data_IF_195708937503
#
_entry.id   IF_195708937503
#
_cell.length_a   1.000
_cell.length_b   1.000
_cell.length_c   1.000
_cell.angle_alpha   90.00
_cell.angle_beta   90.00
_cell.angle_gamma   90.00
#
_symmetry.space_group_name_H-M   'P 1'
#
loop_
_entity.id
_entity.type
_entity.pdbx_description
1 polymer ?
#
# COMPACT_ATOMS: atom_id res chain seq x y z
N UNK A 1 5.86 16.78 26.60
CA UNK A 1 4.23 17.50 26.71
C UNK A 1 3.33 16.10 27.01
N UNK A 2 2.09 16.84 27.24
CA UNK A 2 1.31 15.72 27.95
C UNK A 2 1.11 14.07 26.82
N UNK A 3 0.46 13.18 27.55
CA UNK A 3 0.55 11.95 26.47
C UNK A 3 -0.99 12.53 25.95
N UNK A 4 -2.34 13.14 26.32
CA UNK A 4 -3.22 13.89 25.92
C UNK A 4 -2.67 14.79 24.73
N UNK A 5 -2.04 15.81 24.65
CA UNK A 5 -1.83 16.55 23.81
C UNK A 5 -0.86 15.73 22.62
N UNK A 6 -0.43 14.89 22.74
CA UNK A 6 0.96 13.87 21.52
C UNK A 6 -0.41 13.17 21.08
N UNK A 7 -1.49 12.57 21.63
CA UNK A 7 -2.43 12.12 21.30
C UNK A 7 -3.47 12.48 20.10
N UNK A 8 -3.91 13.68 20.28
CA UNK A 8 -4.87 15.07 19.94
C UNK A 8 -3.94 15.49 18.51
N UNK A 9 -2.47 16.01 18.57
CA UNK A 9 -1.83 16.35 17.60
C UNK A 9 -1.76 15.04 16.44
N UNK A 10 -1.22 13.51 16.62
CA UNK A 10 -1.74 12.09 15.28
C UNK A 10 -2.76 12.25 14.83
N UNK A 11 -3.56 12.25 15.76
CA UNK A 11 -5.24 12.35 15.54
C UNK A 11 -5.56 13.47 14.27
N UNK A 12 -4.88 14.74 14.73
CA UNK A 12 -5.50 15.78 13.61
C UNK A 12 -4.29 15.70 12.39
N UNK A 13 -3.21 15.57 12.66
CA UNK A 13 -2.72 15.11 11.40
C UNK A 13 -3.24 14.37 10.67
N UNK A 14 -3.09 12.74 11.12
CA UNK A 14 -3.88 11.70 10.34
C UNK A 14 -5.38 12.62 9.25
N UNK A 15 -5.92 13.31 10.16
CA UNK A 15 -6.93 13.58 9.60
C UNK A 15 -7.40 14.97 8.61
N UNK A 16 -6.39 15.92 8.80
CA UNK A 16 -5.70 16.43 7.75
C UNK A 16 -4.99 15.78 6.36
N UNK A 17 -3.97 14.77 6.64
CA UNK A 17 -3.91 14.22 5.55
C UNK A 17 -4.73 13.39 4.78
N UNK A 18 -5.69 13.03 5.60
CA UNK A 18 -7.15 11.97 4.92
C UNK A 18 -7.60 13.43 3.89
N UNK A 19 -8.11 13.86 5.01
CA UNK A 19 -9.07 15.04 4.34
C UNK A 19 -8.34 15.74 2.74
N UNK A 20 -7.04 15.82 3.32
CA UNK A 20 -5.79 16.94 2.10
C UNK A 20 -6.33 15.64 0.72
N UNK A 21 -6.15 14.27 1.22
CA UNK A 21 -5.84 13.70 0.39
C UNK A 21 -7.34 12.88 -0.92
N UNK A 22 -8.78 13.22 -0.19
CA UNK A 22 -9.85 13.33 -0.02
C UNK A 22 -10.31 14.44 -1.23
N UNK A 23 -9.59 15.55 -0.92
CA UNK A 23 -9.68 16.68 -1.64
C UNK A 23 -9.16 16.47 -2.71
N UNK A 24 -7.66 15.99 -3.19
CA UNK A 24 -6.61 16.16 -4.15
C UNK A 24 -7.37 14.58 -5.25
N UNK A 25 -8.24 13.48 -5.12
CA UNK A 25 -8.51 12.86 -5.59
C UNK A 25 -10.39 13.23 -5.94
N UNK A 26 -10.89 14.26 -5.01
CA UNK A 26 -12.25 14.89 -5.90
C UNK A 26 -12.01 15.91 -6.84
N UNK A 27 -10.76 16.24 -6.75
CA UNK A 27 -10.41 17.52 -7.50
C UNK A 27 -10.25 16.57 -8.91
N UNK A 28 -9.57 15.28 -9.27
CA UNK A 28 -8.88 14.40 -10.18
C UNK A 28 -10.83 13.95 -10.82
N UNK A 29 -11.29 13.56 -9.81
CA UNK A 29 -12.72 12.87 -10.94
C UNK A 29 -13.54 14.01 -11.00
N UNK A 30 -13.49 15.40 -10.59
CA UNK A 30 -14.17 16.95 -11.09
C UNK A 30 -13.75 17.37 -12.38
N UNK A 31 -12.41 17.39 -12.42
CA UNK A 31 -11.84 17.83 -13.28
C UNK A 31 -12.12 17.18 -14.76
N UNK A 32 -12.26 15.82 -14.78
CA UNK A 32 -12.61 14.70 -15.83
C UNK A 32 -13.53 14.24 -16.11
N UNK A 33 -14.40 14.70 -14.99
CA UNK A 33 -16.20 14.21 -14.94
C UNK A 33 -16.96 13.46 -16.59
N UNK A 34 -16.39 14.64 -17.35
CA UNK A 34 -16.99 14.38 -18.77
C UNK A 34 -16.46 12.88 -19.37
N UNK A 35 -15.28 12.56 -18.74
CA UNK A 35 -14.66 11.81 -19.04
C UNK A 35 -15.07 10.45 -18.89
N UNK A 36 -15.85 10.44 -17.23
CA UNK A 36 -15.72 9.46 -16.98
C UNK A 36 -17.35 8.96 -17.32
N UNK A 37 -17.90 10.10 -17.25
CA UNK A 37 -19.29 9.98 -17.89
C UNK A 37 -19.32 9.09 -19.22
N UNK A 38 -18.57 9.67 -20.02
CA UNK A 38 -18.34 8.61 -21.48
C UNK A 38 -18.28 7.39 -21.28
N UNK A 39 -16.89 7.52 -20.40
CA UNK A 39 -16.47 5.78 -20.65
C UNK A 39 -18.21 4.62 -19.23
N UNK A 40 -18.60 5.25 -18.60
CA UNK A 40 -19.87 4.93 -18.26
C UNK A 40 -20.79 4.48 -19.02
N UNK A 41 -20.77 5.06 -20.18
CA UNK A 41 -21.89 5.01 -21.40
C UNK A 41 -21.39 3.59 -22.33
N UNK A 42 -19.72 3.86 -22.93
CA UNK A 42 -19.39 3.18 -24.05
C UNK A 42 -18.34 1.98 -23.78
N UNK A 43 -18.28 1.85 -22.45
CA UNK A 43 -17.00 0.97 -21.87
C UNK A 43 -17.95 -0.22 -21.20
N UNK A 44 -18.17 -1.51 -21.40
CA UNK A 44 -18.87 -2.63 -21.51
C UNK A 44 -18.52 -3.09 -19.78
N UNK A 45 -19.05 -3.55 -18.67
CA UNK A 45 -18.54 -3.80 -17.81
C UNK A 45 -17.72 -2.17 -16.51
N UNK A 46 -17.91 -1.72 -17.13
CA UNK A 46 -17.68 0.08 -16.07
C UNK A 46 -18.07 0.01 -14.97
N UNK A 47 -19.58 -0.63 -14.85
CA UNK A 47 -20.27 -0.40 -13.28
C UNK A 47 -19.89 -1.85 -12.58
N UNK A 48 -19.55 -2.97 -13.26
CA UNK A 48 -19.04 -4.33 -12.68
C UNK A 48 -17.09 -4.05 -12.03
N UNK A 49 -17.56 -3.10 -12.95
CA UNK A 49 -15.48 -2.75 -12.22
C UNK A 49 -15.41 -1.79 -11.33
N UNK A 50 -16.23 -0.52 -10.71
CA UNK A 50 -16.51 0.40 -10.30
C UNK A 50 -17.29 -0.68 -8.90
N UNK A 51 -17.89 -1.80 -8.79
CA UNK A 51 -18.75 -2.24 -7.68
C UNK A 51 -17.46 -3.25 -6.64
N UNK A 52 -16.43 -3.85 -8.03
CA UNK A 52 -15.62 -4.31 -7.69
C UNK A 52 -14.65 -3.64 -7.15
N UNK A 53 -14.11 -2.57 -7.65
CA UNK A 53 -13.28 -1.89 -6.70
C UNK A 53 -13.90 -1.20 -6.00
N UNK A 54 -14.58 -0.99 -5.63
CA UNK A 54 -15.62 -0.51 -4.13
C UNK A 54 -15.80 -1.01 -3.11
N UNK A 55 -16.03 -2.43 -3.16
CA UNK A 55 -15.83 -3.61 -2.46
C UNK A 55 -14.56 -3.72 -1.46
N UNK A 56 -13.18 -3.92 -2.89
CA UNK A 56 -12.21 -3.53 -2.36
C UNK A 56 -11.30 -2.54 -1.36
N UNK A 57 -12.34 -1.26 -1.55
CA UNK A 57 -11.91 0.04 -0.78
C UNK A 57 -12.43 -0.11 0.12
N UNK A 58 -13.76 -0.58 0.52
CA UNK A 58 -14.36 -0.96 1.96
C UNK A 58 -13.71 -1.98 2.85
N UNK A 59 -13.16 -3.04 2.24
CA UNK A 59 -12.53 -3.73 3.10
C UNK A 59 -11.06 -3.07 3.77
N UNK A 60 -10.58 -2.27 2.98
CA UNK A 60 -9.61 -1.77 2.84
C UNK A 60 -9.65 -1.00 4.06
N UNK A 61 -10.91 -0.12 3.75
CA UNK A 61 -11.18 1.21 5.33
C UNK A 61 -11.34 0.46 6.61
N UNK A 62 -12.22 -0.88 6.40
CA UNK A 62 -12.26 -1.50 7.16
C UNK A 62 -10.82 -1.79 8.25
N UNK A 63 -10.46 -2.37 7.45
CA UNK A 63 -8.68 -3.18 8.03
C UNK A 63 -8.38 -1.81 8.75
N UNK A 64 -8.50 -0.33 8.09
CA UNK A 64 -7.79 0.83 8.53
C UNK A 64 -8.13 1.32 9.40
N UNK A 65 -9.22 1.44 9.71
CA UNK A 65 -9.67 2.00 11.15
C UNK A 65 -10.09 0.63 11.95
N UNK A 66 -9.76 -0.10 12.18
CA UNK A 66 -9.39 -1.02 12.97
C UNK A 66 -8.14 -1.13 13.42
N UNK A 67 -7.08 -1.08 12.27
CA UNK A 67 -5.99 -0.59 12.91
C UNK A 67 -5.49 0.82 13.66
N UNK A 68 -5.77 1.58 13.31
CA UNK A 68 -6.09 2.78 13.89
C UNK A 68 -6.51 3.13 14.80
N UNK A 69 -7.77 2.49 14.92
CA UNK A 69 -8.46 2.43 16.28
C UNK A 69 -7.80 1.80 17.87
N UNK A 70 -6.51 0.74 17.15
CA UNK A 70 -6.26 -0.22 17.72
C UNK A 70 -5.12 0.36 18.62
N UNK A 71 -4.07 1.15 17.50
CA UNK A 71 -3.08 2.31 17.92
C UNK A 71 -3.69 3.31 18.75
N UNK A 72 -4.87 4.21 18.76
CA UNK A 72 -5.48 5.02 19.67
C UNK A 72 -5.76 4.61 21.10
N UNK A 73 -5.95 3.49 20.93
CA UNK A 73 -6.06 2.78 22.56
C UNK A 73 -5.06 2.42 23.23
N UNK A 74 -3.69 2.47 22.54
CA UNK A 74 -2.60 2.19 23.22
C UNK A 74 -2.05 3.28 24.23
N UNK A 75 -1.71 2.99 25.24
CA UNK A 75 -1.45 3.82 26.97
C UNK A 75 0.17 4.38 26.08
N UNK A 76 1.03 4.20 25.40
CA UNK A 76 1.83 5.02 24.95
C UNK A 76 1.96 4.74 23.50
N UNK A 77 1.70 5.82 22.26
CA UNK A 77 2.16 5.90 21.15
C UNK A 77 3.64 5.94 20.37
N UNK A 78 3.65 5.45 19.79
CA UNK A 78 4.89 5.44 18.85
C UNK A 78 4.13 5.33 17.22
N UNK A 79 5.27 6.18 16.36
CA UNK A 79 4.84 5.78 14.85
C UNK A 79 5.47 5.06 14.32
N UNK A 80 6.75 3.91 15.00
CA UNK A 80 6.77 2.42 14.99
C UNK A 80 6.18 1.58 15.62
N UNK A 81 5.10 1.72 15.64
CA UNK A 81 3.70 1.03 16.27
C UNK A 81 3.31 0.21 15.51
N UNK A 82 3.33 -0.88 15.00
CA UNK A 82 2.86 -2.19 14.31
C UNK A 82 1.32 -1.64 13.42
N UNK A 83 0.60 -1.52 14.54
CA UNK A 83 -1.11 -1.00 13.96
C UNK A 83 -0.57 0.37 13.02
N UNK A 84 0.13 1.21 13.40
CA UNK A 84 0.38 2.42 13.07
C UNK A 84 0.76 2.34 11.59
N UNK A 85 1.87 1.61 11.39
CA UNK A 85 2.73 1.63 10.66
C UNK A 85 1.67 0.38 9.08
N UNK A 86 1.00 -0.44 9.43
CA UNK A 86 0.21 -1.19 8.58
C UNK A 86 -1.06 -0.49 8.74
N UNK A 87 -1.70 0.58 9.46
CA UNK A 87 -2.61 1.29 9.23
C UNK A 87 -2.65 2.28 8.18
N UNK A 88 -1.13 2.77 8.05
CA UNK A 88 -0.61 3.44 7.03
C UNK A 88 -0.39 3.23 5.67
N UNK A 89 0.18 1.85 5.81
CA UNK A 89 0.05 1.31 4.81
C UNK A 89 -1.01 1.01 3.85
N UNK A 90 -2.03 0.33 4.70
CA UNK A 90 -3.44 0.27 3.66
C UNK A 90 -4.41 1.85 3.48
N UNK A 91 -4.20 2.63 4.09
CA UNK A 91 -4.76 3.87 3.92
C UNK A 91 -4.19 4.42 2.61
N UNK A 92 -2.87 4.29 2.43
CA UNK A 92 -2.18 4.92 1.18
C UNK A 92 -2.82 3.74 -0.16
N UNK A 93 -2.35 2.79 0.25
CA UNK A 93 -3.12 1.74 -0.42
C UNK A 93 -4.98 2.21 -0.75
N UNK A 94 -5.67 2.76 0.22
CA UNK A 94 -7.24 2.80 -0.58
C UNK A 94 -7.08 3.99 -1.59
N UNK A 95 -5.88 4.97 -1.33
CA UNK A 95 -6.00 6.04 -2.02
C UNK A 95 -5.40 5.45 -3.73
N UNK A 96 -4.42 4.59 -3.34
CA UNK A 96 -3.75 4.01 -4.69
C UNK A 96 -4.92 3.55 -5.43
N UNK A 97 -5.68 2.38 -5.16
CA UNK A 97 -7.51 2.21 -5.23
C UNK A 97 -8.00 2.85 -5.92
N UNK A 98 -8.42 3.86 -5.18
CA UNK A 98 -9.76 5.37 -5.83
C UNK A 98 -8.65 5.51 -7.42
N UNK A 99 -7.50 5.98 -7.46
CA UNK A 99 -6.74 6.57 -8.51
C UNK A 99 -6.74 5.06 -9.37
N UNK A 100 -6.16 4.11 -9.09
CA UNK A 100 -6.51 2.73 -10.12
C UNK A 100 -7.88 2.30 -10.45
N UNK A 101 -9.08 3.18 -9.77
CA UNK A 101 -10.45 2.98 -10.46
C UNK A 101 -10.65 4.66 -11.14
N UNK A 102 -10.04 5.40 -10.97
CA UNK A 102 -9.98 6.19 -11.82
C UNK A 102 -9.36 5.89 -13.21
N UNK A 103 -8.03 5.39 -13.40
CA UNK A 103 -7.65 4.92 -14.12
C UNK A 103 -8.05 3.78 -15.13
N UNK A 104 -8.73 2.68 -14.85
CA UNK A 104 -9.34 1.14 -14.79
C UNK A 104 -10.85 2.15 -15.85
N UNK A 105 -11.45 3.16 -15.50
CA UNK A 105 -12.26 3.63 -16.28
C UNK A 105 -12.01 4.38 -17.32
N UNK A 106 -10.77 4.77 -17.48
CA UNK A 106 -10.34 6.36 -18.47
C UNK A 106 -9.44 5.76 -19.09
N UNK A 107 -8.74 4.34 -19.32
CA UNK A 107 -7.37 3.80 -19.79
C UNK A 107 -8.04 4.10 -21.23
N UNK A 108 -9.36 3.66 -21.77
CA UNK A 108 -9.79 3.66 -23.43
C UNK A 108 -9.92 5.47 -23.75
N UNK A 109 -10.02 6.26 -22.77
CA UNK A 109 -10.55 7.52 -23.23
C UNK A 109 -9.78 8.39 -23.90
N UNK A 110 -8.20 8.30 -22.93
CA UNK A 110 -7.38 9.10 -22.50
C UNK A 110 -5.82 9.40 -23.61
N UNK A 111 -5.34 10.65 -23.93
CA UNK A 111 -4.23 10.93 -24.36
C UNK A 111 -3.02 10.35 -23.81
N UNK A 112 -2.07 9.26 -24.06
CA UNK A 112 -1.03 8.57 -23.94
C UNK A 112 0.12 9.45 -22.77
N UNK A 113 0.25 10.61 -22.80
CA UNK A 113 0.72 11.95 -22.05
C UNK A 113 0.22 11.95 -21.22
N UNK A 114 -1.32 12.13 -20.56
CA UNK A 114 -2.03 12.67 -19.50
C UNK A 114 -2.00 10.94 -18.86
N UNK A 115 -2.28 9.70 -19.50
CA UNK A 115 -1.66 8.14 -19.29
C UNK A 115 -0.80 8.35 -18.33
N UNK A 116 0.64 8.56 -18.85
CA UNK A 116 1.28 8.25 -18.26
C UNK A 116 1.96 9.25 -17.29
N UNK A 117 1.50 10.83 -17.34
CA UNK A 117 1.11 11.19 -16.13
C UNK A 117 0.73 10.61 -14.65
N UNK A 118 -1.01 9.85 -15.12
CA UNK A 118 -1.77 9.61 -13.92
C UNK A 118 -0.64 8.26 -13.58
N UNK A 119 -0.40 7.53 -14.09
CA UNK A 119 0.59 6.53 -14.17
C UNK A 119 1.46 6.44 -13.17
N UNK A 120 2.59 7.43 -13.39
CA UNK A 120 3.59 7.71 -12.49
C UNK A 120 3.10 8.54 -11.10
N UNK A 121 1.94 9.16 -10.78
CA UNK A 121 1.56 9.51 -9.67
C UNK A 121 1.38 8.33 -9.16
N UNK A 122 0.35 6.92 -9.44
CA UNK A 122 0.22 5.77 -8.96
C UNK A 122 1.61 5.09 -8.65
N UNK A 123 2.57 5.02 -9.26
CA UNK A 123 4.02 4.78 -9.01
C UNK A 123 4.46 5.67 -7.37
N UNK A 124 4.38 6.77 -7.69
CA UNK A 124 5.09 7.45 -6.30
C UNK A 124 3.95 6.71 -4.92
N UNK A 125 2.41 6.68 -5.09
CA UNK A 125 1.38 6.20 -4.26
C UNK A 125 2.10 4.78 -3.83
N UNK A 126 2.81 3.31 -4.54
CA UNK A 126 3.27 2.40 -4.73
C UNK A 126 4.50 2.24 -4.01
N UNK A 127 5.10 3.36 -4.09
CA UNK A 127 6.68 3.66 -3.14
C UNK A 127 6.34 4.17 -1.60
N UNK A 128 5.46 5.00 -1.53
CA UNK A 128 5.09 5.37 -0.04
C UNK A 128 4.38 4.66 0.17
N UNK A 129 3.35 3.44 -0.37
CA UNK A 129 2.73 2.64 0.46
C UNK A 129 3.38 1.50 0.84
N UNK A 130 4.74 1.39 0.61
CA UNK A 130 5.42 -0.19 0.81
C UNK A 130 6.57 1.13 1.72
N UNK A 131 7.08 1.82 1.97
CA UNK A 131 7.59 2.24 3.03
C UNK A 131 7.64 2.36 4.67
N UNK A 132 6.03 2.65 4.93
CA UNK A 132 5.87 1.68 6.21
C UNK A 132 6.22 0.23 6.69
N UNK A 133 6.13 -0.16 5.65
CA UNK A 133 6.36 -1.87 5.47
C UNK A 133 8.05 -2.37 5.43
N UNK A 134 9.26 -1.48 4.55
CA UNK A 134 10.33 -1.42 4.99
C UNK A 134 10.73 -0.92 6.18
N UNK A 135 10.04 -0.29 6.90
CA UNK A 135 10.60 -0.03 8.19
C UNK A 135 10.68 -0.93 9.28
N UNK A 136 9.30 -1.37 9.74
CA UNK A 136 9.15 -2.61 10.26
C UNK A 136 10.24 -4.12 9.47
N UNK A 137 10.16 -3.97 8.55
CA UNK A 137 11.56 -5.13 8.21
C UNK A 137 12.54 -4.80 8.81
N UNK A 138 13.15 -3.40 8.21
CA UNK A 138 14.51 -3.05 9.47
C UNK A 138 14.52 -3.24 10.56
N UNK A 139 13.63 -3.46 11.36
CA UNK A 139 13.87 -3.46 12.63
C UNK A 139 13.99 -4.77 12.94
N UNK A 140 13.22 -5.51 11.95
CA UNK A 140 13.23 -7.46 12.54
C UNK A 140 15.06 -7.86 12.00
N UNK A 141 15.72 -7.22 10.45
CA UNK A 141 16.43 -7.40 10.40
C UNK A 141 17.60 -7.11 11.10
N UNK A 142 17.85 -5.82 11.50
CA UNK A 142 18.71 -5.40 12.46
C UNK A 142 18.63 -5.79 14.09
N UNK A 143 17.67 -6.29 14.17
CA UNK A 143 17.44 -7.17 15.55
C UNK A 143 18.44 -8.41 15.74
N UNK A 144 18.70 -9.17 14.67
CA UNK A 144 19.40 -9.75 14.18
C UNK A 144 20.92 -10.08 14.35
N UNK A 145 21.13 -8.45 14.35
CA UNK A 145 22.15 -8.03 14.15
C UNK A 145 22.76 -7.36 15.13
N UNK A 146 21.84 -7.01 16.34
CA UNK A 146 22.17 -6.08 17.74
C UNK A 146 22.90 -6.60 18.35
N UNK A 147 23.48 -7.98 18.61
CA UNK A 147 24.01 -8.30 19.38
C UNK A 147 25.97 -8.25 18.81
N UNK A 148 25.86 -8.57 17.62
CA UNK A 148 26.93 -8.59 16.67
C UNK A 148 27.69 -6.99 17.05
N UNK A 149 26.25 -5.97 17.30
CA UNK A 149 26.65 -4.13 16.23
C UNK A 149 25.91 -3.67 18.10
N UNK A 150 26.54 -3.21 18.97
CA UNK A 150 26.26 -2.38 20.12
C UNK A 150 25.63 -0.97 19.50
N UNK A 151 26.35 -0.38 18.56
CA UNK A 151 25.38 0.44 18.44
C UNK A 151 23.91 0.71 18.04
N UNK A 152 23.45 -0.69 17.05
CA UNK A 152 22.33 -1.48 17.53
C UNK A 152 21.57 -0.75 18.34
N UNK A 153 21.89 -1.38 19.07
CA UNK A 153 20.84 -1.16 20.66
C UNK A 153 20.53 0.09 20.69
N UNK A 154 21.16 1.06 20.60
CA UNK A 154 20.56 3.03 20.21
C UNK A 154 18.96 3.01 19.79
N UNK A 155 17.81 2.81 20.67
CA UNK A 155 16.65 3.13 19.80
C UNK A 155 17.13 4.54 18.86
N UNK A 156 17.12 5.75 19.38
CA UNK A 156 17.13 7.07 18.71
C UNK A 156 17.73 6.69 17.04
N UNK A 157 19.49 6.22 17.65
CA UNK A 157 20.44 5.79 16.29
C UNK A 157 19.48 5.15 15.47
N UNK A 158 19.27 3.82 15.51
CA UNK A 158 18.12 2.99 14.56
C UNK A 158 17.24 3.64 13.84
N UNK A 159 15.81 4.45 14.84
CA UNK A 159 15.11 5.01 14.42
C UNK A 159 15.52 5.71 13.14
N UNK A 160 16.60 7.08 13.25
CA UNK A 160 17.29 8.11 12.49
C UNK A 160 17.91 7.07 11.10
N UNK A 161 18.71 6.32 11.50
CA UNK A 161 19.09 5.49 10.48
C UNK A 161 18.19 4.86 9.59
N UNK A 162 17.36 4.15 10.29
CA UNK A 162 15.50 3.68 9.11
C UNK A 162 15.43 4.63 8.45
N UNK A 163 15.15 5.65 8.88
CA UNK A 163 14.26 6.98 8.48
C UNK A 163 15.38 7.68 7.16
N UNK A 164 16.65 7.33 7.72
CA UNK A 164 17.33 7.74 6.53
C UNK A 164 17.48 6.64 5.52
N UNK A 165 17.70 5.80 5.56
CA UNK A 165 17.14 4.60 4.48
C UNK A 165 16.02 4.45 4.03
N UNK A 166 15.21 4.80 4.21
CA UNK A 166 13.81 5.55 3.86
C UNK A 166 13.92 6.45 2.66
N UNK A 167 14.42 7.32 3.20
CA UNK A 167 14.49 8.59 2.32
C UNK A 167 15.48 8.17 1.44
N UNK A 168 16.40 7.63 1.35
CA UNK A 168 17.08 7.43 0.11
C UNK A 168 16.37 6.14 -0.69
N UNK A 169 16.09 5.26 -0.37
CA UNK A 169 15.31 4.27 -1.29
C UNK A 169 13.81 5.13 -1.84
N UNK A 170 13.55 5.71 -0.94
CA UNK A 170 11.94 6.25 -1.84
C UNK A 170 12.97 7.46 -2.91
N UNK A 171 13.93 7.79 -2.51
CA UNK A 171 14.58 9.16 -3.19
C UNK A 171 15.27 8.55 -4.59
N UNK A 172 15.88 7.80 -4.63
CA UNK A 172 16.10 6.42 -5.71
C UNK A 172 15.31 6.46 -6.55
N UNK A 173 13.98 5.95 -6.31
CA UNK A 173 13.07 5.17 -6.63
C UNK A 173 11.98 5.96 -7.45
N UNK A 174 11.51 7.56 -6.79
CA UNK A 174 11.22 8.55 -7.08
C UNK A 174 11.57 9.37 -7.80
N UNK A 175 13.05 9.01 -8.23
CA UNK A 175 14.04 9.37 -9.54
C UNK A 175 13.93 9.02 -10.23
N UNK A 176 14.22 7.41 -10.45
CA UNK A 176 14.11 6.56 -11.26
C UNK A 176 12.68 6.59 -12.05
N UNK A 177 11.63 6.87 -11.32
CA UNK A 177 10.21 6.86 -11.90
C UNK A 177 9.97 8.50 -12.69
N UNK A 178 10.40 9.37 -11.91
CA UNK A 178 10.43 10.34 -12.86
C UNK A 178 11.00 11.06 -14.15
N UNK A 179 12.37 10.10 -14.49
CA UNK A 179 12.93 9.79 -15.71
C UNK A 179 12.26 8.94 -16.38
N UNK A 180 11.22 8.59 -16.32
CA UNK A 180 11.05 7.29 -16.80
C UNK A 180 10.05 7.99 -18.69
N UNK A 181 10.44 7.73 -19.67
CA UNK A 181 9.80 8.75 -20.92
C UNK A 181 9.12 7.95 -21.93
N UNK A 182 8.50 6.37 -21.36
CA UNK A 182 7.20 6.21 -22.04
C UNK A 182 6.50 4.70 -21.06
N UNK A 183 5.55 4.83 -21.52
CA UNK A 183 4.72 3.54 -20.67
C UNK A 183 5.08 1.97 -20.44
N UNK A 184 5.91 1.93 -21.92
CA UNK A 184 6.78 0.45 -22.20
C UNK A 184 7.67 0.06 -20.92
N UNK A 185 8.79 1.46 -21.00
CA UNK A 185 9.97 1.16 -19.98
C UNK A 185 9.14 0.99 -18.47
N UNK A 186 8.09 1.77 -18.19
CA UNK A 186 7.61 1.90 -16.82
C UNK A 186 6.85 0.77 -16.56
N UNK A 187 6.06 -0.10 -17.20
CA UNK A 187 5.86 -1.62 -17.56
C UNK A 187 6.76 -2.33 -16.83
N UNK A 188 8.07 -2.32 -16.91
CA UNK A 188 9.32 -3.33 -17.34
C UNK A 188 10.02 -2.54 -16.01
N UNK A 189 9.92 -1.82 -15.32
CA UNK A 189 10.36 -1.44 -13.72
C UNK A 189 9.13 -1.30 -12.70
N UNK A 190 8.23 -1.45 -13.11
CA UNK A 190 7.44 -1.84 -11.90
C UNK A 190 7.65 -3.41 -11.12
N UNK A 191 7.74 -4.38 -11.57
CA UNK A 191 7.55 -5.55 -11.37
C UNK A 191 9.54 -5.63 -10.65
N UNK A 192 10.38 -4.96 -10.97
CA UNK A 192 11.79 -5.00 -10.52
C UNK A 192 11.64 -3.99 -9.28
N UNK A 193 10.75 -3.24 -9.40
CA UNK A 193 10.54 -2.15 -7.95
C UNK A 193 9.58 -3.05 -6.52
N UNK A 194 8.47 -3.60 -7.57
CA UNK A 194 7.30 -4.39 -6.73
C UNK A 194 8.10 -5.78 -5.84
N UNK A 195 8.24 -6.18 -6.53
CA UNK A 195 8.27 -7.91 -6.13
C UNK A 195 9.34 -7.66 -5.57
N UNK A 196 10.69 -7.03 -5.39
CA UNK A 196 11.57 -7.11 -4.32
C UNK A 196 11.18 -6.81 -2.54
N UNK A 197 10.04 -5.78 -2.82
CA UNK A 197 9.54 -5.47 -1.68
C UNK A 197 8.82 -5.78 -1.18
N UNK A 198 7.64 -6.74 -2.05
CA UNK A 198 6.89 -7.76 -1.68
C UNK A 198 7.41 -9.09 -0.80
N UNK A 199 8.36 -9.25 -1.39
CA UNK A 199 9.49 -10.64 -1.23
C UNK A 199 10.77 -10.27 0.24
N UNK A 200 10.80 -8.77 0.33
CA UNK A 200 11.60 -8.00 1.78
C UNK A 200 9.91 -8.79 2.55
N UNK A 201 9.06 -7.92 2.53
CA UNK A 201 7.81 -8.36 3.11
C UNK A 201 7.55 -9.87 3.93
N UNK A 202 7.49 -10.42 3.05
CA UNK A 202 7.44 -11.91 2.85
C UNK A 202 8.13 -12.48 3.99
N UNK A 203 9.64 -12.49 3.92
CA UNK A 203 11.04 -12.31 4.12
C UNK A 203 10.24 -11.85 5.33
N UNK A 204 10.35 -10.89 5.92
CA UNK A 204 10.37 -10.28 7.21
C UNK A 204 9.18 -10.80 8.28
N UNK A 205 8.20 -10.83 7.81
CA UNK A 205 7.23 -12.07 8.47
C UNK A 205 7.16 -13.34 8.76
N UNK A 206 7.51 -14.08 7.94
CA UNK A 206 8.69 -15.37 8.22
C UNK A 206 9.53 -15.37 9.10
N UNK A 207 10.28 -14.59 9.23
CA UNK A 207 11.64 -14.32 10.35
C UNK A 207 10.79 -14.02 11.61
N UNK A 208 9.80 -12.93 11.69
CA UNK A 208 9.39 -12.65 12.50
C UNK A 208 8.16 -13.99 13.30
N UNK A 209 7.84 -15.00 12.40
CA UNK A 209 7.31 -15.91 12.98
C UNK A 209 8.18 -17.14 13.70
N UNK A 210 9.58 -17.03 13.02
CA UNK A 210 10.43 -18.27 13.44
C UNK A 210 10.80 -17.56 14.88
N UNK A 211 11.54 -16.37 15.21
CA UNK A 211 12.06 -15.59 15.68
C UNK A 211 10.78 -15.47 17.20
N UNK A 212 9.24 -16.09 16.66
CA UNK A 212 8.42 -15.78 17.77
C UNK A 212 8.02 -14.36 18.44
N UNK A 213 8.39 -13.27 17.46
CA UNK A 213 8.28 -12.11 17.60
C UNK A 213 6.95 -11.56 17.25
N UNK A 214 6.84 -10.36 17.56
CA UNK A 214 5.50 -10.13 16.67
C UNK A 214 3.98 -10.29 17.86
N UNK A 215 4.26 -10.72 19.07
CA UNK A 215 2.48 -11.43 19.52
C UNK A 215 1.51 -10.89 19.11
N UNK A 216 1.65 -9.45 19.20
CA UNK A 216 0.29 -8.64 19.15
C UNK A 216 -0.16 -9.45 17.88
N UNK A 217 0.25 -9.89 16.51
CA UNK A 217 -0.19 -10.16 15.00
C UNK A 217 0.00 -11.63 15.30
N UNK A 218 -0.21 -12.59 14.34
CA UNK A 218 -0.46 -13.43 13.68
C UNK A 218 0.87 -13.75 12.48
N UNK A 219 2.01 -13.68 12.51
CA UNK A 219 3.37 -13.54 11.37
C UNK A 219 2.94 -14.62 10.55
N UNK A 220 2.63 -15.99 10.99
CA UNK A 220 2.47 -16.98 10.10
C UNK A 220 1.56 -16.42 9.20
N UNK A 221 0.26 -16.49 9.46
CA UNK A 221 -0.71 -16.01 8.51
C UNK A 221 -0.62 -14.77 7.27
N UNK A 222 0.18 -13.81 8.18
CA UNK A 222 0.60 -12.63 7.22
C UNK A 222 1.75 -12.95 6.19
N UNK A 223 2.39 -13.75 6.58
CA UNK A 223 3.66 -14.41 5.90
C UNK A 223 3.13 -14.95 4.38
N UNK A 224 2.08 -15.62 4.75
CA UNK A 224 1.14 -16.50 3.76
C UNK A 224 0.07 -15.27 2.68
N UNK A 225 -0.27 -14.07 3.41
CA UNK A 225 -1.13 -13.52 2.67
C UNK A 225 -0.22 -12.80 2.01
N UNK A 226 0.50 -12.47 2.37
CA UNK A 226 1.35 -11.28 1.44
C UNK A 226 2.29 -11.89 0.42
N UNK A 227 2.47 -13.29 0.54
CA UNK A 227 3.16 -14.12 0.01
C UNK A 227 2.06 -14.42 -1.07
N UNK A 228 0.57 -14.40 -0.88
CA UNK A 228 -0.31 -14.84 -1.89
C UNK A 228 -0.49 -13.34 -2.22
N UNK A 229 -0.66 -12.36 -1.61
CA UNK A 229 -0.08 -10.72 -2.65
C UNK A 229 0.72 -10.97 -3.71
N UNK A 230 1.94 -11.40 -3.32
CA UNK A 230 3.06 -11.46 -4.47
C UNK A 230 2.84 -12.14 -5.35
N UNK A 231 2.57 -13.35 -5.11
CA UNK A 231 1.46 -14.29 -6.50
C UNK A 231 0.66 -13.57 -7.35
N UNK A 232 -0.21 -13.13 -6.76
CA UNK A 232 -0.88 -12.06 -7.47
C UNK A 232 -0.76 -11.20 -8.33
N UNK A 233 0.25 -10.21 -7.98
CA UNK A 233 0.94 -9.48 -8.62
C UNK A 233 1.65 -10.06 -9.91
N UNK A 234 1.97 -11.44 -9.51
CA UNK A 234 3.16 -12.01 -10.83
C UNK A 234 1.63 -12.52 -11.74
N UNK A 235 0.73 -13.11 -11.08
CA UNK A 235 -0.43 -13.73 -11.81
C UNK A 235 -1.18 -12.84 -12.73
N UNK A 236 -1.41 -11.39 -11.80
CA UNK A 236 -1.85 -10.28 -13.28
C UNK A 236 -1.42 -10.14 -14.15
N UNK A 237 -0.37 -9.93 -14.80
CA UNK A 237 0.21 -9.80 -16.33
C UNK A 237 -0.49 -10.98 -17.15
N UNK A 238 -0.09 -12.38 -16.50
CA UNK A 238 -0.24 -13.61 -17.14
C UNK A 238 -1.94 -13.23 -17.17
N UNK A 239 -2.52 -12.99 -16.51
CA UNK A 239 -4.26 -12.81 -16.94
C UNK A 239 -4.64 -12.00 -17.63
N UNK A 240 -3.68 -11.18 -17.85
CA UNK A 240 -3.90 -9.73 -18.91
C UNK A 240 -3.71 -10.25 -20.35
N UNK A 241 -2.39 -11.25 -20.10
CA UNK A 241 -2.15 -12.38 -21.64
C UNK A 241 -3.83 -13.14 -21.94
N UNK A 242 -4.28 -13.73 -21.30
CA UNK A 242 -5.12 -14.54 -21.71
C UNK A 242 -6.13 -14.01 -21.50
N UNK A 243 -7.20 -13.21 -20.85
CA UNK A 243 -8.07 -12.82 -20.92
C UNK A 243 -8.26 -11.08 -21.65
N UNK A 244 -7.13 -10.95 -21.91
CA UNK A 244 -6.57 -9.45 -22.72
C UNK A 244 -7.02 -8.22 -21.67
N UNK A 245 -6.99 -6.97 -22.24
CA UNK A 245 -7.21 -5.57 -21.16
C UNK A 245 -8.77 -5.82 -20.96
N UNK A 246 -9.71 -6.02 -20.69
CA UNK A 246 -10.99 -6.37 -20.65
C UNK A 246 -11.42 -6.71 -18.97
N UNK A 247 -12.82 -6.05 -18.97
CA UNK A 247 -13.84 -5.84 -17.82
C UNK A 247 -13.72 -7.54 -17.08
N UNK A 248 -13.53 -8.45 -17.28
CA UNK A 248 -13.89 -9.48 -17.03
C UNK A 248 -12.33 -9.93 -16.19
N UNK A 249 -11.27 -9.60 -17.08
CA UNK A 249 -9.35 -9.51 -16.32
C UNK A 249 -9.48 -8.46 -14.86
N UNK A 250 -10.35 -7.43 -15.34
CA UNK A 250 -10.47 -6.92 -13.57
C UNK A 250 -10.58 -7.28 -12.71
N UNK A 251 -12.11 -7.64 -13.40
CA UNK A 251 -12.96 -8.12 -12.19
C UNK A 251 -12.60 -9.47 -11.27
N UNK A 252 -11.56 -10.39 -12.31
CA UNK A 252 -11.04 -11.33 -11.43
C UNK A 252 -9.70 -11.24 -10.97
N UNK A 253 -9.14 -10.38 -10.97
CA UNK A 253 -8.12 -9.80 -10.22
C UNK A 253 -8.33 -9.80 -9.21
N UNK A 254 -9.05 -8.09 -8.74
CA UNK A 254 -10.02 -7.76 -7.40
C UNK A 254 -10.42 -8.24 -7.12
N UNK A 255 -10.90 -9.62 -7.50
CA UNK A 255 -11.46 -10.90 -6.50
C UNK A 255 -10.83 -11.10 -5.52
N UNK A 256 -9.88 -11.86 -6.73
CA UNK A 256 -8.79 -12.53 -6.16
C UNK A 256 -8.11 -11.80 -4.84
N UNK A 257 -7.65 -10.62 -5.34
CA UNK A 257 -7.28 -9.44 -4.14
C UNK A 257 -8.22 -9.17 -2.81
N UNK A 258 -9.40 -9.40 -2.96
CA UNK A 258 -10.15 -9.25 -1.83
C UNK A 258 -10.07 -10.66 -1.16
N UNK A 259 -10.17 -11.81 -1.68
CA UNK A 259 -9.85 -12.81 -0.86
C UNK A 259 -8.38 -13.03 -0.13
N UNK A 260 -7.66 -12.18 -0.32
CA UNK A 260 -5.77 -11.95 -0.21
C UNK A 260 -6.23 -11.42 0.98
N UNK A 261 -6.56 -10.19 0.81
CA UNK A 261 -6.69 -9.15 2.41
C UNK A 261 -7.52 -9.18 3.07
N UNK A 262 -8.91 -10.35 2.90
CA UNK A 262 -9.12 -11.20 4.26
C UNK A 262 -8.31 -11.80 4.69
N UNK A 263 -7.57 -12.62 4.37
CA UNK A 263 -6.59 -13.39 5.20
C UNK A 263 -5.44 -12.36 5.79
N UNK A 264 -4.92 -11.77 4.91
CA UNK A 264 -4.07 -10.29 5.56
C UNK A 264 -4.72 -10.10 6.87
N UNK A 265 -5.99 -10.16 6.36
CA UNK A 265 -6.78 -8.78 8.03
C UNK A 265 -7.01 -10.14 8.98
N UNK A 266 -7.32 -11.49 8.83
CA UNK A 266 -7.18 -12.34 9.87
C UNK A 266 -5.70 -12.73 10.51
N UNK A 267 -4.60 -12.63 10.00
CA UNK A 267 -3.57 -12.12 10.18
C UNK A 267 -2.95 -11.29 11.33
N UNK A 268 -3.60 -10.25 11.13
CA UNK A 268 -4.09 -8.85 11.94
C UNK A 268 -4.98 -8.78 13.20
N UNK A 269 -5.72 -9.45 12.99
CA UNK A 269 -6.73 -9.68 13.79
C UNK A 269 -6.17 -11.01 14.77
N UNK A 270 -6.28 -10.26 16.04
CA UNK A 270 -6.08 -11.26 17.37
C UNK A 270 -6.83 -10.49 18.46
N UNK A 271 -7.96 -11.22 19.22
CA UNK A 271 -8.51 -10.34 19.90
C UNK A 271 -7.84 -10.48 21.38
N UNK A 272 -7.10 -9.53 21.90
CA UNK A 272 -6.59 -9.05 22.83
C UNK A 272 -8.03 -8.96 24.21
#
# INVERSE_FOLDING_TARGET
MSTLRKKRQYKIGLLIGVVLSIISVFFLYVFNYFLLFDAFINYEGAFEILLVISIRILLLSIITIYLFTKWFKQEAQYLSDIPFLLGLFFLILIFGKVVDLFWDLTFFTFNTNLVLFIVKIRYFIIIFEVAPLIYLGFEVIFFRLEDKYTKLKDKRFMNLFRAKLIVLIVGIESTAITFIPNMTILGMVLPIILIPSLAGIVYIFFLAYRLKRLRVIKPKILTIGFLLYMISNIFRPVMQNILGETATYIIVVEFVDVCIFIVIFLGLYKKT
#
